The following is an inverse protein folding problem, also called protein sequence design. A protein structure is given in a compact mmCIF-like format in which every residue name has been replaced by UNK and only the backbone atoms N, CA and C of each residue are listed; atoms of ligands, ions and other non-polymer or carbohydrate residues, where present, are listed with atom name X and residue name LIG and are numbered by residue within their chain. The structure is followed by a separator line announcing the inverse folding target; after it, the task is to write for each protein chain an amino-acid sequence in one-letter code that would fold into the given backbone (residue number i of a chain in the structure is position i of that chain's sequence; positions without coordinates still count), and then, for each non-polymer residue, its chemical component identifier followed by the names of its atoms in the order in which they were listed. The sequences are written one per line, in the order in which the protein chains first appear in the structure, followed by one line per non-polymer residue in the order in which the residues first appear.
data_IF_251932344673
#
_entry.id   IF_251932344673
#
_cell.length_a   1.000
_cell.length_b   1.000
_cell.length_c   1.000
_cell.angle_alpha   90.00
_cell.angle_beta   90.00
_cell.angle_gamma   90.00
#
_symmetry.space_group_name_H-M   'P 1'
#
loop_
_entity.id
_entity.type
_entity.pdbx_description
1 polymer ?
#
# COMPACT_ATOMS: atom_id res chain seq x y z
N UNK A 1 -7.44 9.68 -54.68
CA UNK A 1 -6.94 8.91 -53.67
C UNK A 1 -7.05 9.95 -52.60
N UNK A 2 -7.41 10.03 -51.32
CA UNK A 2 -8.31 10.77 -50.41
C UNK A 2 -7.12 11.39 -49.29
N UNK A 3 -7.38 12.94 -49.67
CA UNK A 3 -6.74 14.19 -48.85
C UNK A 3 -6.88 13.66 -47.71
N UNK A 4 -8.57 13.23 -47.57
CA UNK A 4 -8.86 13.27 -45.66
C UNK A 4 -8.00 12.12 -44.92
N UNK A 5 -7.49 11.38 -45.53
CA UNK A 5 -6.99 10.28 -44.85
C UNK A 5 -5.62 11.23 -44.09
N UNK A 6 -5.03 11.71 -44.73
CA UNK A 6 -3.59 12.73 -44.51
C UNK A 6 -3.92 13.83 -43.28
N UNK A 7 -5.11 14.66 -43.24
CA UNK A 7 -5.61 14.92 -42.39
C UNK A 7 -6.30 14.23 -40.87
N UNK A 8 -6.37 12.96 -40.74
CA UNK A 8 -6.56 12.23 -39.59
C UNK A 8 -5.10 11.72 -39.35
N UNK A 9 -4.23 11.66 -39.96
CA UNK A 9 -2.91 10.94 -39.13
C UNK A 9 -2.23 12.74 -38.64
N UNK A 10 -2.02 13.37 -39.27
CA UNK A 10 -1.61 14.65 -38.85
C UNK A 10 -2.31 15.12 -37.25
N UNK A 11 -3.62 14.84 -37.22
CA UNK A 11 -4.07 15.65 -35.72
C UNK A 11 -3.65 13.94 -34.82
N UNK A 12 -3.19 13.09 -35.07
CA UNK A 12 -2.84 11.95 -34.14
C UNK A 12 -1.50 12.29 -33.42
N UNK A 13 -0.46 12.74 -34.77
CA UNK A 13 1.00 12.73 -33.90
C UNK A 13 0.65 14.59 -33.52
N UNK A 14 -0.35 15.52 -33.18
CA UNK A 14 -0.30 16.21 -32.44
C UNK A 14 -0.39 16.36 -31.00
N UNK A 15 -1.30 15.18 -30.67
CA UNK A 15 -1.62 15.01 -29.06
C UNK A 15 -0.73 14.11 -28.73
N UNK A 16 0.78 13.84 -29.60
CA UNK A 16 1.83 13.23 -28.44
C UNK A 16 2.25 13.83 -28.00
N UNK A 17 2.55 15.42 -28.59
CA UNK A 17 3.24 16.29 -27.81
C UNK A 17 3.02 17.01 -26.49
N UNK A 18 2.05 17.13 -26.10
CA UNK A 18 1.09 17.35 -24.55
C UNK A 18 1.40 16.57 -23.17
N UNK A 19 2.72 15.77 -22.99
CA UNK A 19 2.90 14.54 -22.26
C UNK A 19 3.54 15.88 -21.28
N UNK A 20 2.62 16.14 -20.12
CA UNK A 20 2.38 17.58 -19.23
C UNK A 20 3.93 17.10 -19.00
N UNK A 21 4.38 18.90 -18.96
CA UNK A 21 5.59 19.10 -17.53
C UNK A 21 5.01 18.69 -16.38
N UNK A 22 4.75 17.48 -15.92
CA UNK A 22 4.17 16.68 -14.51
C UNK A 22 5.86 17.51 -13.58
N UNK A 23 5.54 18.77 -13.03
CA UNK A 23 6.72 18.83 -12.02
C UNK A 23 7.39 18.09 -11.69
N UNK A 24 8.55 18.47 -11.47
CA UNK A 24 9.62 17.33 -11.34
C UNK A 24 9.62 16.42 -10.34
N UNK A 25 8.70 17.40 -9.11
CA UNK A 25 8.67 16.86 -7.49
C UNK A 25 7.59 15.93 -8.00
N UNK A 26 6.14 16.34 -8.84
CA UNK A 26 5.35 15.20 -8.79
C UNK A 26 5.50 13.77 -9.71
N UNK A 27 6.57 13.76 -10.37
CA UNK A 27 7.13 12.56 -11.04
C UNK A 27 7.95 11.69 -10.20
N UNK A 28 8.78 12.00 -9.09
CA UNK A 28 10.00 11.61 -8.30
C UNK A 28 8.77 11.34 -6.76
N UNK A 29 7.42 11.91 -6.72
CA UNK A 29 6.72 11.47 -6.00
C UNK A 29 5.70 10.09 -6.27
N UNK A 30 5.53 10.00 -7.80
CA UNK A 30 4.71 8.60 -8.09
C UNK A 30 6.01 7.95 -7.99
N UNK A 31 7.19 7.68 -8.85
CA UNK A 31 8.43 6.92 -8.52
C UNK A 31 8.45 6.72 -7.33
N UNK A 32 8.42 7.37 -6.01
CA UNK A 32 8.41 6.75 -4.43
C UNK A 32 7.20 6.10 -4.46
N UNK A 33 6.12 6.35 -4.74
CA UNK A 33 4.94 5.94 -4.36
C UNK A 33 4.96 4.32 -4.74
N UNK A 34 5.69 4.03 -5.94
CA UNK A 34 5.55 2.89 -7.02
C UNK A 34 6.92 2.00 -6.55
N UNK A 35 7.55 2.31 -5.90
CA UNK A 35 8.47 1.55 -5.67
C UNK A 35 8.75 1.54 -4.11
N UNK A 36 8.31 2.24 -2.98
CA UNK A 36 8.74 2.23 -1.80
C UNK A 36 8.47 0.86 -1.22
N UNK A 37 9.21 0.37 -0.68
CA UNK A 37 9.33 -1.02 0.00
C UNK A 37 8.59 -0.87 1.87
N UNK A 38 8.53 0.31 2.10
CA UNK A 38 7.71 0.74 2.87
C UNK A 38 6.59 0.50 2.80
N UNK A 39 5.63 1.33 1.88
CA UNK A 39 4.68 1.46 0.85
C UNK A 39 3.98 -0.10 1.24
N UNK A 40 4.41 -1.44 0.23
CA UNK A 40 4.66 -2.05 0.06
C UNK A 40 4.43 -3.08 0.83
N UNK A 41 5.31 -2.91 2.40
CA UNK A 41 5.33 -3.73 3.22
C UNK A 41 4.10 -3.53 4.21
N UNK A 42 3.48 -1.98 3.99
CA UNK A 42 2.69 -2.14 4.58
C UNK A 42 0.89 -2.67 3.96
N UNK A 43 1.68 -2.30 2.52
CA UNK A 43 -0.22 -3.13 1.55
C UNK A 43 -0.22 -4.41 2.15
N UNK A 44 1.19 -5.15 2.11
CA UNK A 44 0.73 -6.10 2.65
C UNK A 44 0.09 -6.66 4.18
N UNK A 45 0.67 -5.71 4.96
CA UNK A 45 0.20 -6.49 6.42
C UNK A 45 -1.38 -5.83 6.76
N UNK A 46 -1.33 -4.51 6.01
CA UNK A 46 -3.11 -4.49 5.93
C UNK A 46 -3.34 -5.52 5.36
N UNK A 47 -3.03 -5.94 4.17
CA UNK A 47 -4.05 -7.04 3.52
C UNK A 47 -4.21 -8.41 4.43
N UNK A 48 -3.09 -9.03 5.16
CA UNK A 48 -3.18 -9.62 5.90
C UNK A 48 -4.22 -9.50 7.19
N UNK A 49 -4.21 -8.66 7.65
CA UNK A 49 -5.01 -7.90 8.97
C UNK A 49 -6.80 -8.04 8.30
N UNK A 50 -7.03 -7.56 6.71
CA UNK A 50 -8.36 -7.79 6.40
C UNK A 50 -8.54 -9.07 6.28
N UNK A 51 -7.85 -9.94 6.29
CA UNK A 51 -8.03 -11.56 5.69
C UNK A 51 -8.12 -12.14 7.14
N UNK A 52 -7.63 -11.66 8.20
CA UNK A 52 -7.72 -12.26 10.19
C UNK A 52 -9.20 -11.75 10.24
N UNK A 53 -9.43 -10.12 9.90
CA UNK A 53 -10.93 -9.89 10.23
C UNK A 53 -12.01 -10.77 9.45
N UNK A 54 -11.41 -11.52 8.25
CA UNK A 54 -13.05 -12.42 8.11
C UNK A 54 -12.89 -13.24 8.40
N UNK A 55 -11.73 -14.39 9.03
CA UNK A 55 -11.87 -15.89 9.57
C UNK A 55 -12.21 -15.43 11.24
N UNK A 56 -12.35 -14.18 11.41
CA UNK A 56 -12.76 -14.19 12.76
C UNK A 56 -14.51 -14.08 12.85
N UNK A 57 -15.04 -14.56 11.82
CA UNK A 57 -16.55 -14.64 12.05
C UNK A 57 -16.89 -15.78 11.22
N UNK A 58 -15.84 -16.81 10.86
CA UNK A 58 -16.43 -17.95 10.40
C UNK A 58 -16.41 -18.93 11.75
N UNK A 59 -17.81 -19.91 11.62
CA UNK A 59 -18.48 -21.32 11.88
C UNK A 59 -17.09 -21.70 12.75
N UNK A 60 -16.80 -22.03 14.08
CA UNK A 60 -16.09 -23.04 14.51
C UNK A 60 -16.16 -24.63 13.74
N UNK A 61 -14.66 -25.00 13.78
CA UNK A 61 -14.43 -26.19 13.42
C UNK A 61 -15.07 -27.68 13.54
N UNK A 62 -16.20 -28.16 12.69
CA UNK A 62 -16.63 -29.37 13.07
C UNK A 62 -15.39 -30.36 13.73
N UNK A 63 -15.89 -30.90 14.99
CA UNK A 63 -15.13 -31.96 15.42
C UNK A 63 -15.30 -33.44 14.94
N UNK A 64 -15.05 -34.13 14.94
CA UNK A 64 -14.81 -36.05 14.47
C UNK A 64 -14.37 -36.42 15.69
N UNK A 65 -14.86 -37.18 16.05
CA UNK A 65 -14.20 -38.56 17.18
C UNK A 65 -14.66 -39.49 17.01
N UNK A 66 -13.36 -40.69 17.21
CA UNK A 66 -13.61 -41.78 17.21
C UNK A 66 -13.37 -42.48 18.14
N UNK A 67 -14.19 -43.44 18.83
CA UNK A 67 -13.80 -44.01 20.36
C UNK A 67 -13.90 -45.56 19.95
N UNK A 68 -12.90 -46.57 20.24
CA UNK A 68 -12.87 -47.97 20.21
C UNK A 68 -13.18 -48.33 21.68
N UNK A 69 -14.05 -48.91 21.88
CA UNK A 69 -14.36 -49.55 23.67
C UNK A 69 -13.79 -51.05 23.02
N UNK A 70 -12.70 -51.40 23.88
CA UNK A 70 -13.01 -53.15 23.94
C UNK A 70 -13.62 -53.67 25.39
N UNK A 71 -14.26 -54.13 26.04
CA UNK A 71 -14.95 -54.58 26.88
C UNK A 71 -13.60 -55.91 27.60
N UNK A 72 -13.20 -55.38 28.50
CA UNK A 72 -12.04 -56.74 29.43
C UNK A 72 -12.92 -57.43 30.19
N UNK A 73 -14.16 -57.73 29.87
CA UNK A 73 -14.59 -59.41 30.71
C UNK A 73 -15.06 -60.19 29.40
N UNK A 74 -15.40 -59.31 28.30
CA UNK A 74 -15.80 -60.51 26.94
C UNK A 74 -15.07 -59.97 26.00
N UNK A 75 -14.05 -60.56 24.92
CA UNK A 75 -13.30 -60.24 24.19
C UNK A 75 -13.86 -60.21 22.63
N UNK A 76 -14.93 -60.75 22.58
CA UNK A 76 -15.71 -60.79 21.48
C UNK A 76 -16.45 -59.57 21.40
N UNK A 77 -16.78 -58.58 22.21
CA UNK A 77 -17.61 -57.34 21.61
C UNK A 77 -16.80 -55.95 21.68
N UNK A 78 -16.73 -55.80 20.28
CA UNK A 78 -15.93 -54.56 20.25
C UNK A 78 -16.83 -53.35 19.61
N UNK A 79 -17.50 -52.26 21.12
CA UNK A 79 -18.30 -51.47 20.47
C UNK A 79 -17.27 -49.82 19.96
N UNK A 80 -17.65 -49.59 18.59
CA UNK A 80 -17.09 -48.52 17.47
C UNK A 80 -18.21 -47.26 17.94
N UNK A 81 -17.17 -45.97 18.13
CA UNK A 81 -18.37 -45.16 18.55
C UNK A 81 -17.67 -44.43 17.52
N UNK A 82 -18.23 -43.57 16.56
CA UNK A 82 -18.07 -42.30 16.36
C UNK A 82 -19.06 -41.04 16.10
N UNK A 83 -18.56 -39.83 16.92
CA UNK A 83 -19.32 -38.95 16.91
C UNK A 83 -18.90 -37.62 16.50
N UNK A 84 -19.64 -37.43 15.63
CA UNK A 84 -19.48 -35.82 14.70
C UNK A 84 -20.31 -34.73 15.59
N UNK A 85 -19.23 -33.50 16.05
CA UNK A 85 -20.19 -32.38 16.48
C UNK A 85 -19.76 -31.19 16.33
N UNK A 86 -20.60 -30.47 15.88
CA UNK A 86 -20.96 -28.98 15.37
C UNK A 86 -21.50 -28.03 16.49
N UNK A 87 -20.48 -26.71 16.68
CA UNK A 87 -20.87 -25.99 17.63
C UNK A 87 -21.56 -24.93 16.91
N UNK A 88 -22.86 -24.26 17.28
CA UNK A 88 -22.58 -22.69 16.73
C UNK A 88 -23.39 -21.58 17.85
N UNK A 89 -22.58 -20.42 17.44
CA UNK A 89 -23.05 -19.49 18.57
C UNK A 89 -24.13 -19.17 17.82
N UNK A 90 -24.83 -17.94 18.63
CA UNK A 90 -26.27 -17.19 18.66
C UNK A 90 -26.17 -16.42 17.41
N UNK A 91 -26.78 -16.45 16.73
CA UNK A 91 -26.85 -15.79 15.50
C UNK A 91 -26.53 -14.22 15.58
N UNK A 92 -26.82 -13.55 16.34
CA UNK A 92 -26.64 -12.00 16.43
C UNK A 92 -25.37 -11.76 16.86
N UNK A 93 -24.75 -13.03 17.14
CA UNK A 93 -23.13 -13.02 17.63
C UNK A 93 -22.06 -12.57 16.07
N UNK A 94 -22.43 -13.15 15.45
CA UNK A 94 -22.23 -13.88 14.11
C UNK A 94 -22.64 -11.83 13.58
N UNK A 95 -23.59 -11.75 13.51
CA UNK A 95 -23.98 -10.14 12.94
C UNK A 95 -23.23 -9.05 13.64
N UNK A 96 -23.14 -9.28 14.95
CA UNK A 96 -22.58 -8.41 15.45
C UNK A 96 -20.86 -8.12 15.01
N UNK A 97 -20.23 -9.27 14.88
CA UNK A 97 -19.04 -9.55 14.80
C UNK A 97 -18.96 -8.96 12.96
N UNK A 98 -19.50 -9.38 11.85
CA UNK A 98 -19.97 -8.66 10.81
C UNK A 98 -19.58 -7.25 10.97
N UNK A 99 -20.40 -6.48 11.58
CA UNK A 99 -20.30 -5.23 11.47
C UNK A 99 -18.87 -4.51 12.32
N UNK A 100 -18.43 -5.55 13.43
CA UNK A 100 -17.44 -5.15 13.85
C UNK A 100 -15.85 -5.42 12.81
N UNK A 101 -16.22 -6.09 12.13
CA UNK A 101 -15.04 -6.44 11.38
C UNK A 101 -15.22 -5.17 9.87
N UNK A 102 -16.25 -5.26 9.77
CA UNK A 102 -16.27 -3.83 8.69
C UNK A 102 -15.82 -2.52 9.42
N UNK A 103 -16.33 -2.58 10.34
CA UNK A 103 -15.74 -1.29 10.70
C UNK A 103 -14.25 -1.18 11.17
N UNK A 104 -13.09 -2.42 11.78
CA UNK A 104 -11.98 -2.62 11.36
C UNK A 104 -11.53 -2.53 9.89
N UNK A 105 -12.04 -3.26 9.10
CA UNK A 105 -11.85 -2.88 7.69
C UNK A 105 -11.24 -1.72 7.10
N UNK A 106 -12.57 -0.83 7.51
CA UNK A 106 -12.47 0.39 7.35
C UNK A 106 -11.34 1.46 8.13
N UNK A 107 -11.73 1.05 8.95
CA UNK A 107 -10.22 1.69 10.14
C UNK A 107 -8.65 1.56 9.33
N UNK A 108 -8.58 -0.10 9.00
CA UNK A 108 -7.51 -0.39 8.26
C UNK A 108 -6.75 0.34 7.20
N UNK A 109 -7.89 0.67 6.35
CA UNK A 109 -7.93 1.87 4.95
C UNK A 109 -7.38 2.78 5.25
N UNK A 110 -8.19 3.74 6.04
CA UNK A 110 -8.15 4.98 6.60
C UNK A 110 -6.46 4.95 7.15
N UNK A 111 -5.99 4.24 8.02
CA UNK A 111 -4.54 3.78 8.44
C UNK A 111 -3.61 3.63 7.14
N UNK A 112 -3.84 2.72 6.35
CA UNK A 112 -3.55 2.56 5.23
C UNK A 112 -3.00 3.94 4.28
N UNK A 113 -4.10 4.73 4.30
CA UNK A 113 -3.81 5.87 3.09
C UNK A 113 -3.17 7.32 4.48
N UNK A 114 -3.28 7.19 5.27
CA UNK A 114 -2.64 8.10 6.34
C UNK A 114 -1.22 7.85 6.22
N UNK A 115 -0.69 6.33 6.50
CA UNK A 115 0.45 6.05 6.37
C UNK A 115 1.40 6.71 4.86
N UNK A 116 0.17 6.34 3.73
CA UNK A 116 0.94 6.68 2.61
C UNK A 116 1.01 8.10 2.63
N UNK A 117 -0.20 8.79 3.15
CA UNK A 117 0.50 10.85 3.34
C UNK A 117 1.54 11.04 3.79
N UNK A 118 1.77 10.30 4.96
CA UNK A 118 2.88 10.62 5.80
C UNK A 118 3.92 10.65 4.66
N UNK A 119 4.63 9.25 4.27
CA UNK A 119 5.73 9.09 3.26
C UNK A 119 5.73 9.89 2.22
N UNK A 120 4.89 10.31 1.73
CA UNK A 120 4.50 11.18 0.79
C UNK A 120 5.00 12.56 0.80
N UNK A 121 4.26 12.98 2.17
CA UNK A 121 4.70 14.25 3.11
C UNK A 121 6.15 14.55 3.08
N UNK A 122 6.97 13.28 3.83
CA UNK A 122 8.24 13.48 3.86
C UNK A 122 9.32 13.80 2.62
N UNK A 123 8.44 12.70 1.18
CA UNK A 123 9.11 12.81 0.56
C UNK A 123 9.11 14.12 -0.11
N UNK A 124 8.15 14.77 -0.26
CA UNK A 124 8.01 16.25 -0.72
C UNK A 124 8.81 17.25 -0.02
N UNK A 125 8.89 17.44 1.50
CA UNK A 125 9.78 18.00 2.47
C UNK A 125 11.02 17.82 1.92
N UNK A 126 11.55 16.71 1.50
CA UNK A 126 13.03 16.42 1.19
C UNK A 126 13.44 16.73 -0.01
N UNK A 127 12.25 17.06 -1.13
CA UNK A 127 12.29 17.36 -2.49
C UNK A 127 12.76 19.28 -2.18
N UNK A 128 11.56 19.53 -1.44
CA UNK A 128 11.71 21.11 -1.26
C UNK A 128 13.28 21.62 -0.73
N UNK A 129 13.34 20.95 0.18
CA UNK A 129 15.12 21.19 0.88
C UNK A 129 16.65 21.15 -0.21
N UNK A 130 16.10 19.87 -1.12
CA UNK A 130 17.11 19.89 -2.38
C UNK A 130 17.34 21.35 -3.18
N UNK A 131 15.77 21.80 -3.64
CA UNK A 131 15.54 22.93 -4.30
C UNK A 131 16.39 24.07 -3.94
N UNK A 132 15.78 24.17 -2.45
CA UNK A 132 16.36 25.42 -1.58
C UNK A 132 18.12 25.29 -1.33
N UNK A 133 18.55 24.20 -1.00
CA UNK A 133 20.12 24.30 -1.23
C UNK A 133 20.39 24.40 -2.89
N UNK A 134 20.32 23.85 -3.74
CA UNK A 134 20.74 24.44 -4.82
C UNK A 134 20.77 25.71 -5.38
N UNK A 135 19.26 26.40 -5.14
CA UNK A 135 19.74 27.83 -4.43
C UNK A 135 20.25 28.75 -4.13
N UNK A 136 20.48 28.02 -2.87
CA UNK A 136 21.88 28.37 -2.20
C UNK A 136 23.20 28.67 -2.80
N UNK A 137 23.46 27.24 -3.06
CA UNK A 137 24.63 26.96 -3.60
C UNK A 137 24.82 27.83 -4.76
N UNK A 138 23.62 28.08 -5.63
CA UNK A 138 23.86 28.95 -6.99
C UNK A 138 24.37 30.71 -6.66
N UNK A 139 23.59 30.74 -5.51
CA UNK A 139 24.04 32.01 -4.95
C UNK A 139 25.16 32.16 -4.31
N UNK A 140 26.01 31.22 -3.65
CA UNK A 140 27.05 31.13 -2.78
C UNK A 140 28.33 31.34 -3.81
N UNK A 141 27.91 30.77 -4.96
CA UNK A 141 28.94 30.36 -6.47
C UNK A 141 29.03 31.75 -6.88
N UNK A 142 27.94 32.32 -7.33
CA UNK A 142 27.81 33.99 -7.98
C UNK A 142 28.88 34.70 -6.82
N UNK A 143 28.37 34.53 -5.45
CA UNK A 143 28.87 35.72 -4.80
C UNK A 143 30.61 35.48 -4.68
N UNK A 144 30.80 34.03 -5.02
CA UNK A 144 32.74 33.94 -4.89
C UNK A 144 32.51 34.56 -5.96
N UNK A 145 32.44 34.37 -6.83
CA UNK A 145 32.86 34.75 -8.50
C UNK A 145 32.60 36.30 -8.39
N UNK A 146 32.08 36.89 -8.01
CA UNK A 146 31.94 38.37 -7.58
C UNK A 146 32.91 39.18 -6.38
N UNK A 147 33.55 38.13 -5.79
CA UNK A 147 34.77 38.20 -4.84
C UNK A 147 35.85 38.10 -5.12
N UNK A 148 35.97 37.10 -6.15
CA UNK A 148 37.05 36.98 -6.94
C UNK A 148 37.50 38.21 -7.69
N UNK A 149 36.56 38.54 -8.97
CA UNK A 149 36.56 39.82 -9.85
C UNK A 149 36.94 41.04 -8.82
N UNK A 150 36.39 41.09 -7.73
CA UNK A 150 36.91 42.59 -7.17
C UNK A 150 38.43 42.18 -6.70
N UNK A 151 38.87 41.15 -5.89
CA UNK A 151 39.83 40.49 -6.03
C UNK A 151 41.18 40.72 -6.62
N UNK A 152 40.37 40.96 -8.22
CA UNK A 152 41.61 40.62 -8.84
C UNK A 152 41.60 42.36 -9.79
N UNK A 153 41.16 43.04 -9.38
CA UNK A 153 40.89 44.37 -9.70
C UNK A 153 41.63 45.16 -8.33
N UNK A 154 42.02 44.71 -7.32
CA UNK A 154 42.88 45.82 -6.20
C UNK A 154 43.60 45.07 -6.20
N UNK A 155 44.00 43.81 -7.17
CA UNK A 155 45.55 43.57 -7.09
C UNK A 155 46.37 43.70 -8.33
N UNK A 156 45.76 44.84 -9.29
CA UNK A 156 46.41 45.43 -10.28
C UNK A 156 46.85 46.54 -10.12
#
# INVERSE_FOLDING_TARGET
MNKRFFIFSAAILAFAGMSAQTSGIDAVLQQIEANNKELQANSHLISSQKLENKTNNNLPDPTLSYAHLWDSKNSDETVGEMVISQSFDFPTLYATRGKMNRLKTNALDAQATAFRQQILLQAKEVCLDIIMLQRQQALLDERLKNAEELSAMYTR
#
